data_IF_213292321272
#
_entry.id   IF_213292321272
#
_cell.length_a   1.000
_cell.length_b   1.000
_cell.length_c   1.000
_cell.angle_alpha   90.00
_cell.angle_beta   90.00
_cell.angle_gamma   90.00
#
_symmetry.space_group_name_H-M   'P 1'
#
loop_
_entity.id
_entity.type
_entity.pdbx_description
1 polymer ?
#
# COMPACT_ATOMS: atom_id res chain seq x y z
N UNK A 1 25.86 48.55 -45.78
CA UNK A 1 25.96 48.05 -46.94
C UNK A 1 26.58 47.21 -47.57
N UNK A 2 26.07 46.44 -48.21
CA UNK A 2 27.36 46.16 -49.26
C UNK A 2 27.52 44.19 -48.60
N UNK A 3 26.37 43.30 -49.39
CA UNK A 3 26.75 41.62 -49.41
C UNK A 3 28.11 41.21 -50.56
N UNK A 4 28.35 40.21 -50.17
CA UNK A 4 28.92 39.25 -51.49
C UNK A 4 28.93 37.78 -50.70
N UNK A 5 28.47 36.69 -51.62
CA UNK A 5 28.22 36.00 -51.77
C UNK A 5 29.62 34.97 -52.41
N UNK A 6 29.63 33.35 -51.87
CA UNK A 6 30.18 32.38 -52.74
C UNK A 6 30.31 30.87 -51.96
N UNK A 7 29.07 30.21 -52.20
CA UNK A 7 29.28 29.16 -52.98
C UNK A 7 30.14 28.09 -52.72
N UNK A 8 29.42 26.89 -51.89
CA UNK A 8 29.97 25.86 -52.00
C UNK A 8 29.94 24.90 -52.97
N UNK A 9 30.76 23.81 -53.55
CA UNK A 9 30.44 23.37 -54.37
C UNK A 9 29.40 22.19 -54.51
N UNK A 10 28.89 21.37 -55.24
CA UNK A 10 28.07 20.52 -55.40
C UNK A 10 29.15 19.42 -55.73
N UNK A 11 28.73 17.91 -55.25
CA UNK A 11 29.34 16.44 -55.74
C UNK A 11 28.13 15.94 -55.54
N UNK A 12 28.02 15.21 -56.58
CA UNK A 12 27.33 14.00 -57.12
C UNK A 12 27.15 13.20 -56.43
N UNK A 13 26.03 12.34 -56.11
CA UNK A 13 26.01 11.35 -56.01
C UNK A 13 24.14 10.83 -56.32
N UNK A 14 24.51 9.43 -56.99
CA UNK A 14 23.40 8.98 -57.81
C UNK A 14 21.88 8.30 -56.90
N UNK A 15 21.18 8.32 -57.60
CA UNK A 15 19.60 8.09 -57.47
C UNK A 15 19.63 6.13 -57.67
N UNK A 16 19.70 5.92 -56.25
CA UNK A 16 19.32 4.48 -56.27
C UNK A 16 17.89 4.00 -56.22
N UNK A 17 17.10 3.41 -57.25
CA UNK A 17 16.46 3.44 -57.04
C UNK A 17 15.30 2.37 -56.10
N UNK A 18 14.12 2.24 -55.42
CA UNK A 18 13.84 1.57 -54.77
C UNK A 18 13.51 0.23 -55.47
N UNK A 19 13.97 -0.64 -54.55
CA UNK A 19 13.44 -2.30 -54.70
C UNK A 19 12.99 -2.89 -53.34
N UNK A 20 11.38 -2.72 -53.23
CA UNK A 20 10.49 -3.23 -52.60
C UNK A 20 10.69 -4.64 -52.48
N UNK A 21 11.43 -5.48 -51.56
CA UNK A 21 11.37 -6.77 -51.50
C UNK A 21 10.74 -6.82 -50.02
N UNK A 22 9.69 -7.61 -50.78
CA UNK A 22 8.09 -7.96 -49.75
C UNK A 22 8.80 -8.97 -48.31
N UNK A 23 9.17 -8.28 -47.37
CA UNK A 23 9.44 -8.98 -46.08
C UNK A 23 7.92 -9.39 -45.84
N UNK A 24 7.97 -11.41 -45.47
CA UNK A 24 7.13 -12.15 -45.47
C UNK A 24 6.84 -11.85 -43.75
N UNK A 25 5.77 -11.76 -43.29
CA UNK A 25 5.01 -11.84 -42.00
C UNK A 25 5.98 -12.62 -41.03
N UNK A 26 6.68 -11.95 -40.30
CA UNK A 26 6.78 -12.89 -39.07
C UNK A 26 5.67 -13.25 -38.16
N UNK A 27 5.83 -14.22 -38.23
CA UNK A 27 4.55 -15.28 -37.06
C UNK A 27 4.72 -13.88 -35.05
N UNK A 28 3.45 -13.98 -34.79
CA UNK A 28 4.04 -13.57 -33.57
C UNK A 28 3.89 -14.29 -32.47
N UNK A 29 5.56 -14.54 -31.66
CA UNK A 29 5.46 -15.15 -30.80
C UNK A 29 5.44 -14.24 -29.73
N UNK A 30 4.11 -14.28 -28.91
CA UNK A 30 3.67 -13.91 -27.38
C UNK A 30 4.78 -14.57 -26.95
N UNK A 31 6.12 -13.72 -26.30
CA UNK A 31 7.26 -14.52 -25.10
C UNK A 31 6.21 -13.74 -24.10
N UNK A 32 5.76 -14.59 -23.35
CA UNK A 32 5.53 -14.40 -22.43
C UNK A 32 6.27 -14.85 -21.15
N UNK A 33 6.80 -13.22 -20.78
CA UNK A 33 7.31 -13.40 -19.60
C UNK A 33 7.18 -13.81 -18.55
N UNK A 34 6.83 -14.92 -17.56
CA UNK A 34 6.58 -15.52 -16.81
C UNK A 34 7.44 -15.37 -15.67
N UNK A 35 8.33 -14.30 -15.54
CA UNK A 35 9.14 -13.91 -14.13
C UNK A 35 8.18 -13.53 -13.16
N UNK A 36 7.20 -14.24 -12.35
CA UNK A 36 6.66 -13.86 -11.05
C UNK A 36 7.81 -12.89 -9.87
N UNK A 37 7.22 -11.66 -9.97
CA UNK A 37 8.13 -10.47 -9.61
C UNK A 37 8.64 -11.32 -7.80
N UNK A 38 9.49 -11.56 -7.45
CA UNK A 38 9.30 -12.01 -6.15
C UNK A 38 8.85 -11.06 -5.14
N UNK A 39 7.76 -11.45 -4.26
CA UNK A 39 6.73 -10.92 -3.29
C UNK A 39 7.83 -9.86 -2.51
N UNK A 40 7.60 -8.36 -2.93
CA UNK A 40 8.05 -7.41 -1.91
C UNK A 40 8.83 -7.84 0.12
N UNK A 41 7.93 -8.19 0.40
CA UNK A 41 8.10 -8.48 2.14
C UNK A 41 9.75 -9.75 1.91
N UNK A 42 9.85 -10.60 1.00
CA UNK A 42 10.84 -11.53 1.08
C UNK A 42 12.25 -10.34 1.16
N UNK A 43 12.24 -9.43 0.77
CA UNK A 43 13.81 -8.76 1.25
C UNK A 43 13.34 -8.25 2.69
N UNK A 44 12.40 -8.40 3.58
CA UNK A 44 12.80 -8.57 5.05
C UNK A 44 12.68 -9.81 5.71
N UNK A 45 12.97 -9.86 6.98
CA UNK A 45 12.90 -11.09 7.70
C UNK A 45 11.61 -11.07 8.07
N UNK A 46 10.66 -12.72 8.35
CA UNK A 46 9.53 -12.78 8.87
C UNK A 46 9.47 -12.21 10.59
N UNK A 47 8.52 -12.04 10.55
CA UNK A 47 8.10 -11.74 12.40
C UNK A 47 8.04 -12.93 12.85
N UNK A 48 8.46 -12.58 14.26
CA UNK A 48 8.90 -13.45 15.19
C UNK A 48 7.49 -14.06 15.07
N UNK A 49 6.17 -12.94 15.81
CA UNK A 49 5.08 -13.61 16.02
C UNK A 49 4.46 -13.83 14.58
N UNK A 50 3.39 -14.71 14.31
CA UNK A 50 2.92 -14.74 13.10
C UNK A 50 1.54 -15.02 13.00
N UNK A 51 0.93 -14.80 14.40
CA UNK A 51 -0.29 -15.20 14.82
C UNK A 51 -0.36 -13.94 15.62
N UNK A 52 -0.48 -12.31 15.03
CA UNK A 52 -0.75 -11.29 16.15
C UNK A 52 -2.33 -11.45 16.35
N UNK A 53 -2.28 -10.54 17.92
CA UNK A 53 -3.83 -10.25 18.16
C UNK A 53 -4.74 -9.55 17.34
N UNK A 54 -5.52 -9.58 17.43
CA UNK A 54 -6.57 -9.34 16.59
C UNK A 54 -8.33 -8.51 17.29
N UNK A 55 -8.04 -7.40 16.26
CA UNK A 55 -9.96 -6.77 17.06
C UNK A 55 -10.79 -6.61 16.14
N UNK A 56 -11.72 -7.68 16.68
CA UNK A 56 -13.08 -7.34 15.65
C UNK A 56 -13.67 -5.67 15.58
N UNK A 57 -14.26 -5.92 14.08
CA UNK A 57 -14.87 -4.49 13.79
C UNK A 57 -15.66 -3.99 14.58
N UNK A 58 -16.49 -4.65 15.48
CA UNK A 58 -17.72 -4.54 16.49
C UNK A 58 -16.29 -3.80 17.70
N UNK A 59 -15.88 -4.42 18.39
CA UNK A 59 -15.05 -3.79 19.27
C UNK A 59 -14.21 -2.30 18.68
N UNK A 60 -13.73 -2.70 17.59
CA UNK A 60 -13.05 -1.29 16.75
C UNK A 60 -14.01 0.22 16.79
N UNK A 61 -14.80 -0.29 16.41
CA UNK A 61 -16.41 0.64 16.21
C UNK A 61 -16.63 1.25 17.36
N UNK A 62 -16.76 0.60 18.61
CA UNK A 62 -16.99 0.67 19.68
C UNK A 62 -15.38 1.86 20.63
N UNK A 63 -14.69 0.93 20.31
CA UNK A 63 -13.46 2.09 20.80
C UNK A 63 -13.47 3.49 20.03
N UNK A 64 -14.00 3.80 18.81
CA UNK A 64 -13.91 4.51 18.15
C UNK A 64 -15.24 5.75 18.83
N UNK A 65 -16.10 5.31 18.77
CA UNK A 65 -17.29 6.15 19.46
C UNK A 65 -17.31 6.37 21.30
N UNK A 66 -16.44 5.91 21.94
CA UNK A 66 -16.35 6.06 22.66
C UNK A 66 -15.56 7.54 22.86
N UNK A 67 -15.71 8.54 23.35
CA UNK A 67 -15.52 9.63 23.93
C UNK A 67 -14.03 9.70 24.55
N UNK A 68 -14.12 8.65 25.15
CA UNK A 68 -12.86 8.63 26.19
C UNK A 68 -11.47 7.91 25.18
N UNK A 69 -11.82 7.45 24.18
CA UNK A 69 -10.97 6.84 23.66
C UNK A 69 -10.59 8.25 22.36
N UNK A 70 -9.23 8.82 22.63
CA UNK A 70 -8.98 9.72 21.55
C UNK A 70 -8.13 9.22 20.44
N UNK A 71 -8.31 9.28 18.99
CA UNK A 71 -7.72 8.77 18.23
C UNK A 71 -6.36 9.78 17.93
N UNK A 72 -4.99 9.08 17.62
CA UNK A 72 -3.75 9.72 17.85
C UNK A 72 -3.44 9.72 19.21
N UNK A 73 -3.99 9.46 20.50
CA UNK A 73 -3.21 8.89 21.46
C UNK A 73 -4.11 8.10 22.18
N UNK A 74 -5.00 7.63 22.18
CA UNK A 74 -5.23 5.96 22.62
C UNK A 74 -5.33 5.17 21.36
N UNK A 75 -5.41 5.50 20.47
CA UNK A 75 -5.43 4.33 19.59
C UNK A 75 -4.99 4.91 18.59
N UNK A 76 -4.51 4.34 16.87
CA UNK A 76 -4.46 4.59 15.82
C UNK A 76 -4.84 3.93 15.03
N UNK A 77 -5.18 4.00 13.69
CA UNK A 77 -5.66 2.67 12.97
C UNK A 77 -4.73 3.38 11.54
N UNK A 78 -3.82 2.61 10.73
CA UNK A 78 -3.11 2.27 10.15
C UNK A 78 -3.73 1.54 8.91
N UNK A 79 -4.11 1.89 7.60
CA UNK A 79 -4.31 1.29 6.26
C UNK A 79 -3.34 0.95 5.10
N UNK A 80 -2.97 -0.12 5.60
CA UNK A 80 -1.39 -0.76 4.50
C UNK A 80 -1.48 -1.29 3.01
N UNK A 81 -2.96 -0.68 2.89
CA UNK A 81 -2.64 -0.61 0.89
C UNK A 81 -2.16 0.46 0.48
N UNK A 82 -2.19 -0.11 -1.11
CA UNK A 82 -1.58 0.82 -1.69
C UNK A 82 -2.13 1.25 -3.15
N UNK A 83 -2.24 0.35 -3.81
CA UNK A 83 -2.43 0.54 -5.38
C UNK A 83 -4.30 -0.01 -5.53
N UNK A 84 -4.51 -0.67 -3.99
CA UNK A 84 -5.61 -1.28 -3.87
C UNK A 84 -6.35 -0.31 -2.63
N UNK A 85 -5.69 0.94 -2.50
CA UNK A 85 -6.76 1.66 -1.39
C UNK A 85 -7.53 2.34 -2.49
N UNK A 86 -8.99 1.48 -2.22
CA UNK A 86 -10.18 1.89 -3.49
C UNK A 86 -11.42 1.73 -2.68
N UNK A 87 -11.90 2.35 -2.69
CA UNK A 87 -13.58 2.17 -1.95
C UNK A 87 -13.95 3.21 -0.81
N UNK A 88 -12.97 3.69 -0.47
CA UNK A 88 -12.85 5.06 0.71
C UNK A 88 -12.27 4.12 2.16
N UNK A 89 -11.76 4.86 2.87
CA UNK A 89 -11.66 4.02 4.14
C UNK A 89 -11.46 4.32 5.61
N UNK A 90 -11.72 3.88 6.54
CA UNK A 90 -12.17 3.97 7.50
C UNK A 90 -11.70 5.26 8.67
N UNK A 91 -12.88 6.13 8.78
CA UNK A 91 -12.24 7.23 9.38
C UNK A 91 -11.14 7.57 10.34
N UNK A 92 -10.50 8.72 9.98
CA UNK A 92 -9.76 8.90 10.93
C UNK A 92 -8.52 8.08 10.97
N UNK A 93 -8.59 7.36 9.94
CA UNK A 93 -7.05 6.30 9.73
C UNK A 93 -6.38 7.03 8.78
N UNK A 94 -4.86 6.26 9.04
CA UNK A 94 -3.57 6.85 8.43
C UNK A 94 -2.89 6.04 7.49
N UNK A 95 -3.02 6.33 6.33
CA UNK A 95 -2.30 5.23 5.08
C UNK A 95 -0.70 5.22 4.98
N UNK A 96 -0.57 3.93 5.57
CA UNK A 96 0.54 3.68 5.69
C UNK A 96 1.11 2.34 4.97
N UNK A 97 1.31 2.79 3.47
CA UNK A 97 1.60 1.37 2.67
C UNK A 97 2.78 0.00 3.06
N UNK A 98 1.99 -1.01 2.87
CA UNK A 98 2.90 -1.59 3.53
C UNK A 98 4.61 -2.32 2.92
N UNK A 99 4.77 -1.78 1.58
CA UNK A 99 6.09 -2.22 0.93
C UNK A 99 6.89 -1.10 1.41
N UNK A 100 6.79 0.01 2.12
CA UNK A 100 7.85 0.38 2.35
C UNK A 100 7.84 1.05 3.92
N UNK A 101 7.36 -0.04 5.00
CA UNK A 101 6.84 -0.06 6.56
C UNK A 101 7.96 -0.22 7.10
N UNK A 102 8.80 -1.47 6.47
CA UNK A 102 9.37 -2.48 7.40
C UNK A 102 11.22 -1.49 8.13
N UNK A 103 11.14 -0.64 6.68
CA UNK A 103 12.48 0.39 7.26
C UNK A 103 11.79 1.23 8.23
N UNK A 104 10.78 1.66 8.80
CA UNK A 104 10.03 2.92 9.10
C UNK A 104 9.55 2.39 10.54
N UNK A 105 9.64 1.17 10.86
CA UNK A 105 9.61 0.98 12.46
C UNK A 105 9.86 1.41 13.52
N UNK A 106 11.07 1.71 13.48
CA UNK A 106 11.36 2.49 14.28
C UNK A 106 10.71 3.86 14.60
N UNK A 107 10.98 4.67 13.48
CA UNK A 107 10.71 6.09 13.34
C UNK A 107 8.99 6.28 13.79
N UNK A 108 8.23 5.28 13.20
CA UNK A 108 6.79 4.99 13.58
C UNK A 108 6.39 4.72 15.41
N UNK A 109 7.53 4.33 15.93
CA UNK A 109 7.53 3.63 17.10
C UNK A 109 7.68 4.83 18.27
N UNK A 110 8.53 5.63 17.81
CA UNK A 110 8.98 7.05 18.83
C UNK A 110 8.29 7.87 18.25
N UNK A 111 7.53 8.07 17.02
CA UNK A 111 6.32 8.85 17.09
C UNK A 111 5.06 8.37 18.21
N UNK A 112 4.78 7.68 17.67
CA UNK A 112 3.44 6.87 18.19
C UNK A 112 3.68 7.19 19.71
N UNK A 113 5.11 6.60 20.19
CA UNK A 113 5.00 6.64 21.96
C UNK A 113 5.11 7.86 22.45
N UNK A 114 5.86 8.71 21.50
CA UNK A 114 6.01 10.71 22.19
C UNK A 114 4.19 11.15 21.97
N UNK A 115 3.77 10.53 21.59
CA UNK A 115 2.05 10.60 21.02
C UNK A 115 1.22 10.36 22.60
N UNK A 116 1.79 9.45 23.14
CA UNK A 116 1.39 8.94 24.04
C UNK A 116 0.26 7.23 23.59
N UNK A 117 0.86 7.36 22.17
CA UNK A 117 -0.55 6.05 21.42
C UNK A 117 -0.30 4.49 22.61
N UNK A 118 -1.38 4.19 22.71
CA UNK A 118 -1.68 3.32 23.37
C UNK A 118 -2.08 1.66 22.60
N UNK A 119 -2.10 1.74 21.41
CA UNK A 119 -2.54 0.62 20.57
C UNK A 119 -2.95 0.89 18.72
N UNK A 120 -2.09 0.64 18.26
CA UNK A 120 -1.55 0.24 16.85
C UNK A 120 -2.52 -0.59 16.37
N UNK A 121 -3.60 -0.25 15.40
CA UNK A 121 -4.73 -1.18 14.87
C UNK A 121 -4.26 -1.39 12.97
N UNK A 122 -3.60 -2.35 13.01
CA UNK A 122 -3.10 -2.76 11.64
C UNK A 122 -3.94 -2.95 10.83
N UNK A 123 -4.29 -2.63 9.34
CA UNK A 123 -5.47 -2.97 8.91
C UNK A 123 -4.78 -3.10 7.00
N UNK A 124 -5.47 -4.10 6.39
CA UNK A 124 -5.89 -3.81 5.07
C UNK A 124 -6.35 -4.50 4.49
N UNK A 125 -6.90 -4.96 2.54
CA UNK A 125 -7.71 -5.78 2.44
C UNK A 125 -8.48 -6.66 3.20
N UNK A 126 -7.68 -8.20 3.91
CA UNK A 126 -8.28 -8.64 4.56
C UNK A 126 -8.03 -9.12 6.17
N UNK A 127 -6.71 -8.30 6.35
CA UNK A 127 -5.44 -8.28 7.56
C UNK A 127 -4.61 -9.61 7.15
N UNK A 128 -5.18 -10.37 6.37
CA UNK A 128 -4.26 -11.91 6.45
C UNK A 128 -2.58 -12.17 5.99
N UNK A 129 -2.40 -11.31 5.30
CA UNK A 129 -0.91 -10.44 4.76
C UNK A 129 -0.37 -9.95 5.00
N UNK A 130 -0.84 -8.50 4.35
CA UNK A 130 0.11 -7.50 5.55
C UNK A 130 -0.20 -6.71 6.47
N UNK A 131 -1.00 -6.81 7.05
CA UNK A 131 -1.91 -6.52 8.43
C UNK A 131 -0.90 -7.32 9.43
N UNK A 132 -0.90 -8.98 9.27
CA UNK A 132 -0.53 -10.07 9.71
C UNK A 132 1.24 -9.33 10.28
N UNK A 133 2.05 -8.99 9.05
CA UNK A 133 3.51 -8.64 8.64
C UNK A 133 3.74 -7.78 9.48
N UNK A 134 3.15 -6.49 9.17
CA UNK A 134 2.80 -5.05 10.07
C UNK A 134 2.53 -5.46 11.52
N UNK A 135 1.83 -5.72 12.15
CA UNK A 135 1.48 -6.16 13.63
C UNK A 135 2.28 -6.75 14.15
N UNK A 136 3.12 -8.34 13.40
CA UNK A 136 4.22 -8.86 13.92
C UNK A 136 5.45 -8.02 13.79
N UNK A 137 5.42 -7.15 13.12
CA UNK A 137 7.74 -6.21 13.30
C UNK A 137 7.25 -5.21 13.96
N UNK A 138 6.16 -4.49 13.86
CA UNK A 138 5.94 -3.47 15.55
C UNK A 138 5.91 -4.31 17.02
N UNK A 139 5.08 -5.50 16.70
CA UNK A 139 4.96 -6.26 17.86
C UNK A 139 6.52 -6.74 18.56
N UNK A 140 7.27 -7.09 17.44
CA UNK A 140 8.66 -7.08 17.77
C UNK A 140 10.01 -6.40 18.16
N UNK A 141 9.28 -5.12 17.26
CA UNK A 141 10.22 -3.74 18.01
C UNK A 141 9.64 -3.22 19.36
N UNK A 142 8.19 -3.40 19.75
CA UNK A 142 7.85 -3.07 20.68
C UNK A 142 8.65 -4.13 22.07
N UNK A 143 8.84 -5.43 21.74
CA UNK A 143 9.29 -6.34 22.44
C UNK A 143 11.03 -6.36 22.82
N UNK A 144 11.17 -5.93 21.75
CA UNK A 144 13.03 -5.35 21.57
C UNK A 144 13.11 -3.99 22.79
N UNK A 145 12.27 -3.63 22.51
CA UNK A 145 12.09 -2.06 23.76
C UNK A 145 11.71 -2.40 24.59
N UNK A 146 11.05 -3.57 25.40
CA UNK A 146 10.33 -3.86 26.72
C UNK A 146 8.95 -2.91 26.75
N UNK A 147 8.51 -2.78 25.56
CA UNK A 147 7.71 -1.95 26.02
C UNK A 147 5.96 -2.53 26.00
N UNK A 148 5.71 -2.52 27.39
CA UNK A 148 4.37 -2.94 27.73
C UNK A 148 3.31 -2.49 27.56
N UNK A 149 3.19 -1.28 27.46
CA UNK A 149 2.23 -0.10 27.52
C UNK A 149 1.58 -0.13 26.00
N UNK A 150 2.17 -0.21 25.04
CA UNK A 150 1.53 -0.59 23.54
C UNK A 150 1.19 -1.67 22.83
N UNK A 151 0.06 -1.42 22.18
CA UNK A 151 -0.31 -2.81 21.96
C UNK A 151 -0.09 -2.81 20.14
N UNK A 152 -0.11 -3.73 19.74
CA UNK A 152 0.08 -3.86 17.96
C UNK A 152 -1.05 -5.26 17.70
N UNK A 153 -2.12 -4.75 17.18
CA UNK A 153 -3.32 -5.45 16.78
C UNK A 153 -3.75 -5.45 15.68
N UNK A 154 -4.36 -6.64 14.58
CA UNK A 154 -4.65 -5.99 13.41
C UNK A 154 -6.04 -5.99 13.49
N UNK A 155 -6.91 -5.52 12.55
CA UNK A 155 -8.07 -5.33 12.47
C UNK A 155 -9.02 -6.69 12.08
N UNK A 156 -9.63 -7.61 12.69
CA UNK A 156 -9.82 -8.87 12.00
C UNK A 156 -11.16 -8.28 10.71
N UNK A 157 -10.85 -9.25 9.83
CA UNK A 157 -11.44 -9.20 7.97
C UNK A 157 -11.26 -8.34 7.48
N UNK A 158 -10.15 -7.50 7.69
CA UNK A 158 -9.63 -5.91 7.36
C UNK A 158 -10.88 -4.90 6.89
N UNK A 159 -10.46 -4.08 6.05
CA UNK A 159 -11.29 -3.11 5.39
C UNK A 159 -12.14 -3.98 4.79
N UNK A 160 -12.41 -4.90 4.13
CA UNK A 160 -13.04 -5.90 2.97
C UNK A 160 -14.44 -6.56 4.10
N UNK A 161 -13.82 -6.67 5.26
CA UNK A 161 -15.26 -7.26 6.55
C UNK A 161 -15.78 -5.75 6.97
N UNK A 162 -15.38 -4.60 7.25
CA UNK A 162 -15.82 -3.20 7.63
C UNK A 162 -17.16 -3.06 6.49
N UNK A 163 -16.50 -2.88 5.29
CA UNK A 163 -17.19 -2.38 4.28
C UNK A 163 -18.79 -2.87 3.99
N UNK A 164 -18.32 -4.28 4.10
CA UNK A 164 -19.31 -4.86 3.54
C UNK A 164 -20.38 -5.41 4.43
N UNK A 165 -19.96 -4.95 5.73
CA UNK A 165 -20.87 -5.49 7.00
C UNK A 165 -21.80 -4.01 6.77
N UNK A 166 -22.00 -3.38 6.39
CA UNK A 166 -22.99 -2.43 5.73
C UNK A 166 -23.25 -1.30 7.14
N UNK A 167 -24.41 -0.87 7.02
CA UNK A 167 -25.40 0.04 8.16
C UNK A 167 -24.01 0.70 8.56
N UNK A 168 -24.29 0.92 10.09
CA UNK A 168 -23.10 1.64 10.73
C UNK A 168 -21.89 1.89 10.29
N UNK A 169 -21.13 0.71 10.29
CA UNK A 169 -19.70 0.74 9.32
C UNK A 169 -19.55 1.56 7.92
N UNK A 170 -20.50 0.91 7.62
CA UNK A 170 -20.03 2.31 5.72
C UNK A 170 -20.38 3.61 6.49
N UNK A 171 -20.71 4.35 7.25
CA UNK A 171 -21.11 5.79 8.19
C UNK A 171 -19.80 6.11 8.58
N UNK A 172 -18.64 5.01 9.04
CA UNK A 172 -17.90 5.35 9.59
C UNK A 172 -16.62 4.90 9.03
N UNK A 173 -16.71 4.61 7.55
CA UNK A 173 -16.13 5.10 6.34
C UNK A 173 -15.72 6.33 5.63
N UNK A 174 -15.25 6.99 5.13
CA UNK A 174 -14.85 8.34 5.02
C UNK A 174 -14.91 7.58 3.27
N UNK A 175 -15.29 8.71 1.84
CA UNK A 175 -15.13 8.45 0.68
C UNK A 175 -15.90 7.15 0.23
N UNK A 176 -16.62 6.64 0.77
CA UNK A 176 -17.27 5.06 0.72
C UNK A 176 -18.04 5.25 -0.49
N UNK A 177 -17.22 4.21 -1.43
CA UNK A 177 -18.01 3.94 -3.06
C UNK A 177 -18.37 2.33 -2.76
N UNK A 178 -19.78 2.49 -3.26
CA UNK A 178 -20.76 1.58 -2.79
C UNK A 178 -20.48 0.19 -4.32
N UNK A 179 -19.72 1.29 -5.71
CA UNK A 179 -19.60 0.08 -6.71
C UNK A 179 -18.48 -0.32 -6.77
N UNK A 180 -16.87 -0.16 -5.85
CA UNK A 180 -16.17 -0.95 -5.73
C UNK A 180 -16.32 -1.96 -4.94
N UNK A 181 -17.05 -1.86 -3.38
CA UNK A 181 -17.44 -3.23 -2.79
C UNK A 181 -18.69 -3.57 -3.25
N UNK A 182 -19.79 -3.66 -3.89
CA UNK A 182 -20.13 -4.30 -4.39
C UNK A 182 -19.62 -4.92 -5.65
N UNK A 183 -19.05 -5.31 -6.28
CA UNK A 183 -17.71 -5.77 -6.91
C UNK A 183 -16.33 -7.01 -6.54
N UNK A 184 -16.58 -6.27 -4.93
CA UNK A 184 -15.53 -7.13 -4.34
C UNK A 184 -15.89 -8.44 -3.49
#
# INVERSE_FOLDING_TARGET
MNLTKSLLKLSTRPRLYLVFHKVNRICSSKMASTDAATPWHVAYPPPLNKTPAAMTRQAVLEMMKDSKNIAGKNYVLIDLRRTDHEGGTIRGSINLPAQSLYPTIKTLYSLFKSAGVQKVIWYCSSSRGRGSRAAGWFKDHLDEQGDSHMESVILFEGITGWAKAGGEFVEWMDEYNATVWGSK
#
